data_IF_171019655803
#
_entry.id   IF_171019655803
#
_cell.length_a   1.000
_cell.length_b   1.000
_cell.length_c   1.000
_cell.angle_alpha   90.00
_cell.angle_beta   90.00
_cell.angle_gamma   90.00
#
_symmetry.space_group_name_H-M   'P 1'
#
loop_
_entity.id
_entity.type
_entity.pdbx_description
1 polymer ?
#
# COMPACT_ATOMS: atom_id res chain seq x y z
N UNK A 1 -9.70 24.46 -1.22
CA UNK A 1 -9.38 24.08 -2.36
C UNK A 1 -7.95 23.82 -2.50
N UNK A 2 -6.81 25.13 -1.97
CA UNK A 2 -5.18 24.81 -2.73
C UNK A 2 -4.53 23.48 -2.03
N UNK A 3 -5.15 23.02 -0.85
CA UNK A 3 -4.25 22.01 -0.55
C UNK A 3 -4.54 20.48 -0.84
N UNK A 4 -6.00 20.36 -1.69
CA UNK A 4 -6.12 19.55 -2.56
C UNK A 4 -5.76 19.32 -3.53
N UNK A 5 -5.79 20.43 -4.30
CA UNK A 5 -4.89 20.84 -5.46
C UNK A 5 -3.21 20.46 -5.46
N UNK A 6 -2.66 20.85 -4.23
CA UNK A 6 -1.51 20.90 -4.15
C UNK A 6 -1.06 19.07 -3.85
N UNK A 7 -1.76 18.44 -3.51
CA UNK A 7 -1.76 16.61 -3.26
C UNK A 7 -1.92 16.18 -4.49
N UNK A 8 -2.95 16.38 -5.39
CA UNK A 8 -3.07 16.00 -6.62
C UNK A 8 -1.48 16.14 -7.90
N UNK A 9 -1.56 17.91 -7.70
CA UNK A 9 0.23 18.32 -7.94
C UNK A 9 0.89 17.66 -7.87
N UNK A 10 1.14 17.04 -6.85
CA UNK A 10 2.14 16.10 -5.93
C UNK A 10 2.25 14.89 -6.76
N UNK A 11 1.13 13.97 -6.25
CA UNK A 11 1.00 12.89 -7.04
C UNK A 11 1.35 12.66 -8.58
N UNK A 12 0.47 13.64 -9.60
CA UNK A 12 0.72 14.17 -10.80
C UNK A 12 2.55 14.36 -11.41
N UNK A 13 2.84 15.23 -10.16
CA UNK A 13 4.64 15.38 -10.41
C UNK A 13 5.39 14.30 -10.50
N UNK A 14 5.28 13.17 -9.40
CA UNK A 14 5.43 11.88 -8.92
C UNK A 14 5.58 11.37 -9.80
N UNK A 15 4.21 10.62 -10.75
CA UNK A 15 3.96 9.95 -11.38
C UNK A 15 4.83 10.31 -13.02
N UNK A 16 4.79 11.37 -13.14
CA UNK A 16 4.96 12.77 -14.13
C UNK A 16 6.92 11.59 -14.43
N UNK A 17 7.31 12.46 -12.91
CA UNK A 17 8.84 12.11 -13.08
C UNK A 17 9.35 10.55 -13.30
N UNK A 18 8.25 9.82 -12.19
CA UNK A 18 8.44 8.13 -12.41
C UNK A 18 8.52 7.90 -14.02
N UNK A 19 7.81 8.21 -14.44
CA UNK A 19 7.81 8.07 -16.14
C UNK A 19 8.76 8.38 -17.14
N UNK A 20 9.27 9.28 -16.51
CA UNK A 20 10.33 10.26 -17.24
C UNK A 20 11.61 8.76 -17.01
N UNK A 21 11.85 8.88 -15.76
CA UNK A 21 12.64 8.17 -15.24
C UNK A 21 12.83 7.08 -15.92
N UNK A 22 11.60 6.28 -16.09
CA UNK A 22 11.31 4.87 -16.41
C UNK A 22 11.89 4.81 -17.88
N UNK A 23 12.06 5.44 -18.82
CA UNK A 23 13.47 5.28 -19.92
C UNK A 23 14.25 4.60 -19.93
N UNK A 24 14.90 5.15 -18.54
CA UNK A 24 16.13 4.23 -18.13
C UNK A 24 16.18 2.58 -18.20
N UNK A 25 14.86 2.38 -18.15
CA UNK A 25 14.61 0.98 -17.74
C UNK A 25 15.23 0.15 -18.99
N UNK A 26 15.18 0.79 -20.70
CA UNK A 26 15.66 0.17 -21.62
C UNK A 26 17.03 -0.44 -21.42
N UNK A 27 18.12 0.49 -20.90
CA UNK A 27 19.24 0.15 -20.61
C UNK A 27 19.96 -0.83 -19.71
N UNK A 28 18.75 -1.61 -18.92
CA UNK A 28 18.69 -2.30 -17.55
C UNK A 28 18.33 -3.79 -18.08
N UNK A 29 19.39 -4.85 -17.90
CA UNK A 29 19.13 -6.23 -18.26
C UNK A 29 17.62 -6.85 -17.52
N UNK A 30 16.98 -7.58 -18.37
CA UNK A 30 15.49 -8.45 -18.01
C UNK A 30 15.49 -9.01 -16.19
N UNK A 31 16.78 -9.22 -16.11
CA UNK A 31 16.90 -9.65 -14.53
C UNK A 31 17.00 -8.91 -13.23
N UNK A 32 17.17 -7.68 -13.82
CA UNK A 32 17.42 -6.55 -12.60
C UNK A 32 15.87 -5.36 -13.26
N UNK A 33 15.28 -5.98 -13.81
CA UNK A 33 14.27 -4.56 -13.94
C UNK A 33 13.30 -4.34 -12.43
N UNK A 34 12.84 -5.26 -12.35
CA UNK A 34 12.07 -5.06 -10.74
C UNK A 34 13.03 -4.28 -9.57
N UNK A 35 14.22 -4.22 -9.39
CA UNK A 35 15.17 -3.33 -8.53
C UNK A 35 15.06 -2.60 -9.25
N UNK A 36 15.23 -1.90 -10.30
CA UNK A 36 15.33 -0.82 -11.36
C UNK A 36 14.57 0.19 -11.08
N UNK A 37 12.89 -0.58 -11.64
CA UNK A 37 11.74 0.36 -11.19
C UNK A 37 11.59 0.71 -9.91
N UNK A 38 11.84 -0.40 -8.94
CA UNK A 38 11.52 0.34 -7.66
C UNK A 38 12.66 1.50 -7.22
N UNK A 39 14.02 1.37 -7.43
CA UNK A 39 14.99 2.35 -7.35
C UNK A 39 14.69 3.47 -7.90
N UNK A 40 14.63 3.36 -9.38
CA UNK A 40 13.64 4.55 -9.87
C UNK A 40 12.60 5.52 -9.18
N UNK A 41 11.53 4.89 -8.55
CA UNK A 41 10.65 5.47 -8.38
C UNK A 41 10.85 5.74 -6.99
N UNK A 42 11.83 5.31 -6.45
CA UNK A 42 12.54 6.01 -4.92
C UNK A 42 13.31 7.34 -4.85
N UNK A 43 13.65 7.57 -6.51
CA UNK A 43 14.26 8.58 -6.77
C UNK A 43 13.41 9.45 -7.10
N UNK A 44 12.43 9.33 -8.14
CA UNK A 44 10.48 10.06 -8.76
C UNK A 44 10.27 10.85 -7.49
N UNK A 45 10.58 9.74 -6.61
CA UNK A 45 9.01 9.78 -5.39
C UNK A 45 10.13 10.80 -4.22
N UNK A 46 11.18 10.54 -3.87
CA UNK A 46 12.21 11.74 -3.10
C UNK A 46 12.39 12.84 -3.57
N UNK A 47 12.56 13.20 -5.10
CA UNK A 47 12.78 14.33 -5.93
C UNK A 47 11.58 14.82 -5.57
N UNK A 48 10.56 14.57 -6.06
CA UNK A 48 9.24 14.88 -5.74
C UNK A 48 9.00 15.52 -4.57
N UNK A 49 9.02 14.59 -3.51
CA UNK A 49 9.24 15.36 -2.15
C UNK A 49 9.88 16.25 -1.86
N UNK A 50 11.34 16.11 -2.29
CA UNK A 50 12.48 17.45 -2.14
C UNK A 50 11.65 18.94 -2.66
N UNK A 51 11.07 19.15 -4.01
CA UNK A 51 10.76 19.98 -4.80
C UNK A 51 9.75 20.81 -3.72
N UNK A 52 8.63 19.99 -3.45
CA UNK A 52 7.37 20.31 -2.66
C UNK A 52 7.43 20.68 -1.47
N UNK A 53 8.72 20.09 -0.73
CA UNK A 53 8.95 20.91 0.42
C UNK A 53 9.77 21.74 0.81
N UNK A 54 10.56 22.31 -0.52
CA UNK A 54 10.96 23.23 -0.77
C UNK A 54 10.37 24.65 -1.06
N UNK A 55 8.90 24.30 -1.97
CA UNK A 55 8.09 24.97 -2.42
C UNK A 55 7.29 25.74 -1.13
N UNK A 56 6.65 24.90 -0.02
CA UNK A 56 6.32 25.20 1.22
C UNK A 56 6.93 25.39 2.24
N UNK A 57 8.14 25.25 2.13
CA UNK A 57 9.25 25.93 3.31
C UNK A 57 9.09 24.77 4.14
N UNK A 58 8.74 23.89 3.92
CA UNK A 58 8.40 22.71 5.36
C UNK A 58 9.51 21.50 5.15
N UNK A 59 9.72 21.00 6.30
CA UNK A 59 11.22 19.68 6.55
C UNK A 59 10.45 18.60 6.66
N UNK A 60 11.28 17.73 6.20
CA UNK A 60 11.00 16.03 5.98
C UNK A 60 10.06 15.59 7.82
N UNK A 61 10.67 16.09 9.20
CA UNK A 61 9.61 15.93 9.61
C UNK A 61 8.59 16.61 10.46
N UNK A 62 7.98 17.51 9.39
CA UNK A 62 6.74 17.50 9.01
C UNK A 62 5.55 16.83 8.53
N UNK A 63 6.33 16.42 7.60
CA UNK A 63 5.40 14.94 6.68
C UNK A 63 5.86 13.31 6.60
N UNK A 64 6.26 13.21 8.33
CA UNK A 64 6.50 12.40 9.26
C UNK A 64 7.65 11.39 8.64
N UNK A 65 8.51 11.71 7.89
CA UNK A 65 9.64 11.11 6.94
C UNK A 65 10.91 11.61 8.42
N UNK A 66 11.19 10.89 9.33
CA UNK A 66 12.60 11.12 10.08
C UNK A 66 12.51 9.40 10.93
N UNK A 67 13.40 9.40 10.34
CA UNK A 67 14.53 8.28 11.43
C UNK A 67 14.81 7.92 12.59
N UNK A 68 13.73 7.54 13.18
CA UNK A 68 13.80 7.31 14.84
C UNK A 68 13.89 5.68 15.16
N UNK A 69 13.77 5.48 16.40
CA UNK A 69 14.13 4.25 16.97
C UNK A 69 13.16 3.36 17.04
N UNK A 70 11.50 3.98 16.57
CA UNK A 70 10.40 3.18 16.24
C UNK A 70 10.23 3.13 14.45
N UNK A 71 11.19 3.66 13.68
CA UNK A 71 11.22 3.21 12.29
C UNK A 71 11.28 1.77 11.72
N UNK A 72 12.56 1.24 12.82
CA UNK A 72 12.38 -0.27 12.43
C UNK A 72 11.72 -1.18 12.96
N UNK A 73 11.07 -1.19 14.38
CA UNK A 73 10.19 -1.55 14.73
C UNK A 73 8.43 -1.49 13.84
N UNK A 74 8.44 -0.20 13.91
CA UNK A 74 6.86 0.02 12.99
C UNK A 74 7.31 -0.51 11.62
N UNK A 75 8.47 -0.82 10.93
CA UNK A 75 8.27 -1.48 9.62
C UNK A 75 8.01 -3.20 9.80
N UNK A 76 8.20 -3.76 10.92
CA UNK A 76 7.92 -5.03 11.20
C UNK A 76 7.10 -5.64 12.00
N UNK A 77 6.40 -4.34 12.56
CA UNK A 77 4.81 -4.45 12.76
C UNK A 77 3.87 -4.24 11.96
N UNK A 78 4.45 -3.68 11.12
CA UNK A 78 3.71 -3.48 9.50
C UNK A 78 4.28 -4.77 8.97
N UNK A 79 4.70 -5.62 9.11
CA UNK A 79 4.82 -7.17 7.90
C UNK A 79 4.03 -8.00 8.72
N UNK A 80 4.21 -7.83 9.85
CA UNK A 80 3.05 -8.91 10.64
C UNK A 80 1.82 -8.85 10.41
N UNK A 81 1.28 -7.17 10.52
CA UNK A 81 0.16 -7.07 10.03
C UNK A 81 -0.48 -7.02 9.10
N UNK A 82 0.15 -6.73 7.71
CA UNK A 82 0.51 -7.43 6.63
C UNK A 82 0.13 -8.54 6.44
N UNK A 83 1.27 -9.59 6.67
CA UNK A 83 1.46 -11.28 6.46
C UNK A 83 -0.29 -11.85 7.28
N UNK A 84 -0.86 -11.12 8.51
CA UNK A 84 -2.13 -11.10 9.20
C UNK A 84 -2.86 -11.37 8.43
N UNK A 85 -3.28 -9.83 7.60
CA UNK A 85 -4.39 -9.60 7.15
C UNK A 85 -4.28 -10.46 5.71
N UNK A 86 -2.87 -10.59 4.89
CA UNK A 86 -3.46 -11.17 3.33
C UNK A 86 -3.13 -12.95 3.59
N UNK A 87 -2.94 -13.28 5.48
CA UNK A 87 -3.49 -14.77 5.19
C UNK A 87 -4.66 -14.82 5.63
N UNK A 88 -5.72 -13.61 6.73
CA UNK A 88 -7.12 -14.37 6.89
C UNK A 88 -7.72 -14.11 5.14
N UNK A 89 -6.70 -12.97 3.93
CA UNK A 89 -7.55 -12.70 2.97
C UNK A 89 -7.52 -14.48 2.13
N UNK A 90 -6.46 -14.91 2.27
CA UNK A 90 -5.92 -16.02 1.50
C UNK A 90 -6.93 -17.14 2.08
N UNK A 91 -6.67 -17.31 2.98
CA UNK A 91 -7.71 -18.42 3.85
C UNK A 91 -9.24 -18.41 3.20
N UNK A 92 -9.76 -16.96 3.38
CA UNK A 92 -11.05 -16.79 2.97
C UNK A 92 -11.25 -17.03 1.10
N UNK A 93 -10.32 -16.98 0.39
CA UNK A 93 -10.34 -17.39 -0.82
C UNK A 93 -10.38 -18.90 -0.85
N UNK A 94 -9.48 -19.42 -0.62
CA UNK A 94 -9.15 -21.04 -0.11
C UNK A 94 -10.51 -21.86 0.13
N UNK A 95 -11.15 -20.94 1.53
CA UNK A 95 -12.46 -21.22 1.76
C UNK A 95 -13.64 -21.58 1.29
N UNK A 96 -13.49 -20.10 -0.14
CA UNK A 96 -14.57 -19.88 -0.26
C UNK A 96 -14.57 -20.67 -2.30
N UNK A 97 -13.60 -20.65 -2.55
CA UNK A 97 -13.29 -21.04 -3.65
C UNK A 97 -12.68 -22.73 -3.99
N UNK A 98 -12.89 -23.12 -4.96
CA UNK A 98 -12.80 -24.51 -4.86
C UNK A 98 -11.54 -24.72 -5.70
N UNK A 99 -10.05 -24.32 -5.18
CA UNK A 99 -8.75 -24.56 -5.65
C UNK A 99 -8.13 -24.99 -4.50
N UNK A 100 -7.06 -26.14 -4.90
CA UNK A 100 -6.14 -26.60 -4.47
C UNK A 100 -4.72 -25.53 -4.56
N UNK A 101 -4.07 -25.93 -3.17
CA UNK A 101 -3.10 -25.12 -3.20
C UNK A 101 -1.95 -26.55 -3.04
N UNK A 102 -0.80 -26.65 -3.97
CA UNK A 102 0.29 -27.53 -3.76
C UNK A 102 1.71 -27.12 -3.68
N UNK A 103 2.61 -26.92 -2.84
CA UNK A 103 3.94 -26.50 -2.83
C UNK A 103 4.90 -26.96 -4.53
N UNK A 104 5.40 -25.81 -4.69
CA UNK A 104 5.66 -25.75 -6.12
C UNK A 104 7.53 -26.16 -5.77
N UNK A 105 7.58 -27.37 -6.75
CA UNK A 105 9.06 -27.81 -6.81
C UNK A 105 9.76 -26.99 -7.14
N UNK A 106 9.55 -25.89 -7.77
CA UNK A 106 10.81 -24.84 -8.38
C UNK A 106 11.31 -23.90 -7.42
N UNK A 107 10.68 -23.80 -6.79
CA UNK A 107 11.03 -22.54 -5.79
C UNK A 107 11.43 -22.70 -4.34
N UNK A 108 11.96 -22.84 -3.16
CA UNK A 108 11.97 -22.71 -1.77
C UNK A 108 12.46 -21.18 -1.28
N UNK A 109 12.29 -21.30 0.07
CA UNK A 109 11.92 -19.77 0.98
C UNK A 109 13.20 -19.30 0.43
N UNK A 110 14.22 -19.19 0.09
CA UNK A 110 15.30 -18.40 -0.09
C UNK A 110 15.51 -17.96 -1.15
N UNK A 111 14.94 -18.55 -2.10
CA UNK A 111 15.13 -18.08 -3.93
C UNK A 111 13.82 -17.07 -3.83
N UNK A 112 12.72 -17.47 -3.19
CA UNK A 112 11.18 -16.75 -3.02
C UNK A 112 11.73 -15.08 -2.32
N UNK A 113 12.66 -15.69 -1.26
CA UNK A 113 12.87 -14.10 -0.55
C UNK A 113 13.92 -13.51 -1.21
N UNK A 114 14.51 -13.92 -2.03
CA UNK A 114 15.70 -12.98 -2.87
C UNK A 114 15.22 -12.49 -4.00
N UNK A 115 14.09 -13.26 -4.98
CA UNK A 115 13.21 -12.37 -5.81
C UNK A 115 12.31 -12.27 -5.66
N UNK A 116 11.78 -11.76 -4.29
CA UNK A 116 10.32 -10.94 -4.01
C UNK A 116 11.50 -9.47 -3.15
N UNK A 117 12.71 -9.27 -2.90
CA UNK A 117 13.18 -8.87 -2.25
C UNK A 117 13.43 -7.21 -2.81
N UNK A 118 12.80 -7.15 -4.50
CA UNK A 118 12.82 -6.03 -5.22
C UNK A 118 11.03 -5.27 -4.71
N UNK A 119 10.58 -6.09 -4.33
CA UNK A 119 9.06 -5.67 -3.83
C UNK A 119 9.04 -4.40 -2.56
N UNK A 120 10.39 -4.32 -1.99
CA UNK A 120 10.78 -3.67 -0.49
C UNK A 120 10.63 -2.45 -0.95
N UNK A 121 11.57 -2.04 -2.53
CA UNK A 121 11.85 -0.36 -2.79
C UNK A 121 10.18 -0.08 -3.74
N UNK A 122 9.92 -1.36 -4.44
CA UNK A 122 8.20 -0.84 -4.60
C UNK A 122 7.56 -0.69 -4.22
N UNK A 123 7.04 -1.04 -2.44
CA UNK A 123 6.04 -0.83 -1.70
C UNK A 123 6.50 0.67 -1.19
N UNK A 124 8.01 0.91 -0.86
CA UNK A 124 8.08 2.31 -0.44
C UNK A 124 8.31 3.18 -1.04
N UNK A 125 8.47 2.43 -2.30
CA UNK A 125 8.19 4.40 -3.37
C UNK A 125 6.65 4.94 -3.55
N UNK A 126 6.03 4.54 -2.90
CA UNK A 126 4.54 4.30 -3.37
C UNK A 126 3.95 5.07 -1.74
N UNK A 127 4.60 4.19 -0.73
CA UNK A 127 4.32 4.99 0.26
C UNK A 127 4.88 6.11 0.80
N UNK A 128 5.76 6.65 0.24
CA UNK A 128 6.69 7.86 0.26
C UNK A 128 5.92 8.93 -1.12
N UNK A 129 5.10 8.36 -2.17
CA UNK A 129 4.32 8.98 -2.85
C UNK A 129 3.45 9.19 -2.24
N UNK A 130 1.91 8.82 -1.86
CA UNK A 130 1.15 8.94 -0.99
C UNK A 130 0.82 9.54 0.74
N UNK A 131 2.04 8.67 1.14
CA UNK A 131 1.21 8.54 2.78
C UNK A 131 2.49 9.76 3.71
N UNK A 132 3.46 10.18 2.71
CA UNK A 132 4.49 11.37 3.12
C UNK A 132 3.91 12.88 3.01
N UNK A 133 4.21 13.24 1.12
CA UNK A 133 3.65 14.59 1.72
C UNK A 133 2.15 14.73 1.20
N UNK A 134 1.52 13.84 0.64
CA UNK A 134 -0.14 13.98 0.25
C UNK A 134 -1.00 14.06 1.49
N UNK A 135 -0.94 13.01 2.14
CA UNK A 135 -1.58 12.63 3.51
C UNK A 135 -1.23 13.67 4.87
N UNK A 136 -0.64 14.05 4.60
CA UNK A 136 0.18 14.99 5.87
C UNK A 136 -0.53 15.99 5.13
N UNK A 137 -0.40 16.90 4.38
CA UNK A 137 -1.09 18.47 4.13
C UNK A 137 -2.42 18.11 4.08
N UNK A 138 -2.88 17.00 3.65
CA UNK A 138 -4.65 17.05 3.45
C UNK A 138 -5.05 17.19 5.17
N UNK A 139 -3.98 16.11 5.77
CA UNK A 139 -4.53 15.87 7.52
C UNK A 139 -4.75 17.23 8.47
N UNK A 140 -3.90 18.07 7.67
CA UNK A 140 -3.70 19.18 8.33
C UNK A 140 -4.58 20.24 8.20
N UNK A 141 -5.25 20.19 7.37
CA UNK A 141 -6.41 21.00 6.58
C UNK A 141 -7.62 20.43 6.43
N UNK A 142 -7.76 19.62 6.14
CA UNK A 142 -9.41 19.04 6.23
C UNK A 142 -9.72 17.58 7.17
N UNK A 143 -8.62 17.02 7.90
CA UNK A 143 -8.73 15.89 9.08
C UNK A 143 -8.25 14.97 8.08
N UNK A 144 -8.08 13.98 9.19
CA UNK A 144 -7.81 12.38 9.30
C UNK A 144 -8.47 11.97 8.24
N UNK A 145 -9.91 11.62 8.43
CA UNK A 145 -10.52 10.78 7.48
C UNK A 145 -10.59 11.11 6.14
N UNK A 146 -10.99 12.04 5.64
CA UNK A 146 -10.68 13.05 4.33
C UNK A 146 -9.72 12.74 3.84
N UNK A 147 -8.35 13.08 4.63
CA UNK A 147 -6.87 12.76 4.04
C UNK A 147 -6.78 11.57 3.68
N UNK A 148 -7.28 10.86 4.42
CA UNK A 148 -6.76 9.04 4.11
C UNK A 148 -7.97 8.85 2.91
N UNK A 149 -8.52 9.42 2.85
CA UNK A 149 -10.05 8.71 1.89
C UNK A 149 -9.54 9.22 0.08
N UNK A 150 -9.06 10.32 0.32
CA UNK A 150 -8.51 11.37 -1.34
C UNK A 150 -7.49 10.82 -1.50
N UNK A 151 -6.11 10.49 -0.45
CA UNK A 151 -4.89 9.24 -1.25
C UNK A 151 -5.22 8.12 -1.53
N UNK A 152 -6.33 7.55 -1.13
CA UNK A 152 -6.87 5.93 -1.11
C UNK A 152 -6.87 6.27 -2.68
N UNK A 153 -8.00 6.78 -3.41
CA UNK A 153 -8.50 7.66 -4.00
C UNK A 153 -7.41 8.10 -5.27
N UNK A 154 -6.64 8.56 -5.26
CA UNK A 154 -5.52 9.15 -5.47
C UNK A 154 -4.45 8.24 -6.09
N UNK A 155 -4.31 7.23 -5.03
CA UNK A 155 -3.10 5.50 -5.32
C UNK A 155 -4.30 4.77 -6.04
N UNK A 156 -4.90 4.75 -6.41
CA UNK A 156 -6.08 4.28 -6.96
C UNK A 156 -6.00 4.00 -9.16
N UNK A 157 -5.94 5.63 -8.93
CA UNK A 157 -5.97 6.32 -9.44
C UNK A 157 -4.81 6.48 -10.44
N UNK A 158 -3.73 6.47 -9.57
CA UNK A 158 -2.23 6.43 -10.15
C UNK A 158 -1.84 4.67 -10.58
N UNK A 159 -2.46 3.57 -10.14
CA UNK A 159 -2.68 2.44 -10.95
C UNK A 159 -3.31 2.55 -12.15
N UNK A 160 -4.08 2.73 -12.12
CA UNK A 160 -5.32 3.31 -13.13
C UNK A 160 -4.15 4.11 -14.76
N UNK A 161 -3.94 4.86 -14.40
CA UNK A 161 -2.55 4.90 -15.16
C UNK A 161 -1.12 4.74 -15.03
N UNK A 162 -0.81 3.98 -14.38
CA UNK A 162 -0.32 2.39 -14.96
C UNK A 162 -0.76 1.01 -15.56
N UNK A 163 -2.02 1.07 -15.95
CA UNK A 163 -2.49 0.76 -17.13
C UNK A 163 -3.22 -0.18 -16.32
N UNK A 164 -3.69 -0.38 -15.04
CA UNK A 164 -4.79 -1.39 -14.17
C UNK A 164 -6.40 -0.85 -14.44
N UNK A 165 -7.28 -1.90 -14.77
CA UNK A 165 -8.80 -0.94 -14.80
C UNK A 165 -9.01 -0.68 -13.80
N UNK A 166 -10.28 0.14 -14.18
CA UNK A 166 -10.88 1.20 -12.75
C UNK A 166 -11.02 -0.09 -11.79
N UNK A 167 -12.10 -1.39 -12.20
CA UNK A 167 -12.56 -2.34 -11.36
C UNK A 167 -11.40 -2.81 -10.62
N UNK A 168 -9.94 -3.08 -10.93
CA UNK A 168 -9.20 -3.81 -10.10
C UNK A 168 -8.32 -2.87 -9.20
N UNK A 169 -8.24 -1.56 -9.65
CA UNK A 169 -7.51 -0.35 -9.34
C UNK A 169 -8.57 0.15 -8.14
N UNK A 170 -9.75 0.32 -7.87
CA UNK A 170 -10.94 0.27 -6.85
C UNK A 170 -10.74 -1.06 -5.63
N UNK A 171 -10.98 -2.25 -6.47
CA UNK A 171 -11.01 -3.41 -5.41
C UNK A 171 -9.85 -3.83 -4.63
N UNK A 172 -8.49 -3.48 -5.18
CA UNK A 172 -6.98 -3.89 -4.85
C UNK A 172 -6.62 -2.14 -4.04
N UNK A 173 -6.10 -1.79 -5.16
CA UNK A 173 -5.48 -0.61 -4.60
C UNK A 173 -6.35 0.39 -3.35
N UNK A 174 -7.27 0.72 -4.06
CA UNK A 174 -8.20 1.90 -3.01
C UNK A 174 -8.66 1.56 -1.58
N UNK A 175 -8.50 0.28 -1.16
CA UNK A 175 -9.04 -0.36 -0.41
C UNK A 175 -7.87 -0.37 0.88
N UNK A 176 -6.40 -1.48 0.05
CA UNK A 176 -5.33 -1.55 0.66
C UNK A 176 -5.06 0.12 0.79
N UNK A 177 -5.10 1.34 0.09
CA UNK A 177 -4.67 2.37 0.50
C UNK A 177 -5.99 3.38 1.94
N UNK A 178 -6.88 2.84 2.21
CA UNK A 178 -7.65 2.88 3.38
C UNK A 178 -6.60 2.67 4.46
N UNK A 179 -6.35 0.93 4.52
CA UNK A 179 -5.10 0.71 5.53
C UNK A 179 -3.65 1.20 5.73
N UNK A 180 -2.92 1.50 4.28
CA UNK A 180 -2.03 2.09 4.56
C UNK A 180 -1.98 3.70 5.23
N UNK A 181 -3.01 4.18 5.19
CA UNK A 181 -3.38 5.86 5.44
C UNK A 181 -2.99 5.63 6.80
N UNK A 182 -4.01 4.90 7.47
CA UNK A 182 -4.35 4.74 9.12
C UNK A 182 -3.16 4.07 9.68
N UNK A 183 -2.64 3.13 9.01
CA UNK A 183 -1.00 3.00 9.50
C UNK A 183 -0.10 4.07 9.45
N UNK A 184 -0.07 4.97 8.76
CA UNK A 184 0.94 6.17 8.15
C UNK A 184 0.48 7.02 9.43
N UNK A 185 -1.20 7.30 9.95
CA UNK A 185 -1.27 8.32 10.90
C UNK A 185 -1.13 7.41 12.07
N UNK A 186 -1.01 6.05 12.34
CA UNK A 186 -1.06 5.69 13.24
C UNK A 186 0.62 5.80 14.09
N UNK A 187 1.23 5.13 13.22
CA UNK A 187 2.70 5.22 13.54
C UNK A 187 3.52 6.42 12.97
N UNK A 188 2.58 8.14 12.68
CA UNK A 188 3.53 8.97 12.35
C UNK A 188 4.30 8.75 11.33
N UNK A 189 4.49 8.09 10.37
CA UNK A 189 5.73 7.68 9.52
C UNK A 189 4.91 7.03 8.38
N UNK A 190 6.17 6.53 7.41
CA UNK A 190 5.41 5.62 6.29
C UNK A 190 6.24 3.91 6.40
N UNK A 191 7.12 3.68 7.75
CA UNK A 191 7.96 2.45 7.77
C UNK A 191 6.35 1.29 8.13
N UNK A 192 5.93 1.60 9.03
CA UNK A 192 4.81 1.20 9.26
C UNK A 192 3.59 0.58 7.88
N UNK A 193 3.74 1.40 7.20
CA UNK A 193 2.40 1.49 6.18
C UNK A 193 3.65 0.55 4.79
N UNK A 194 4.71 0.71 4.70
CA UNK A 194 5.65 0.73 4.02
C UNK A 194 5.95 -1.48 4.36
N UNK A 195 5.81 -1.74 5.45
CA UNK A 195 6.01 -2.87 5.77
C UNK A 195 4.77 -3.53 5.56
N UNK A 196 3.60 -3.21 5.58
CA UNK A 196 2.26 -3.64 5.55
C UNK A 196 1.82 -3.94 3.88
N UNK A 197 2.49 -3.23 3.58
CA UNK A 197 2.28 -2.89 1.86
C UNK A 197 3.20 -4.16 1.40
N UNK A 198 4.58 -4.12 1.78
CA UNK A 198 5.48 -5.17 1.15
C UNK A 198 4.88 -6.40 1.47
N UNK A 199 4.38 -6.76 3.16
CA UNK A 199 3.91 -8.24 3.03
C UNK A 199 2.64 -8.53 2.43
N UNK A 200 1.78 -7.40 1.95
CA UNK A 200 0.87 -7.55 0.94
C UNK A 200 1.26 -8.38 -0.44
N UNK A 201 2.51 -7.55 -1.07
CA UNK A 201 3.34 -8.10 -2.10
C UNK A 201 3.85 -9.04 -2.36
N UNK A 202 4.29 -9.58 -0.93
CA UNK A 202 5.23 -10.36 -0.68
C UNK A 202 3.97 -12.27 -0.65
N UNK A 203 3.06 -11.83 -0.16
CA UNK A 203 1.75 -12.36 -0.04
C UNK A 203 1.24 -13.08 -1.25
N UNK A 204 1.10 -12.29 -2.49
CA UNK A 204 0.46 -12.18 -2.78
C UNK A 204 1.68 -13.07 -4.20
N UNK A 205 2.37 -12.49 -4.20
CA UNK A 205 3.98 -13.30 -5.34
C UNK A 205 4.09 -15.01 -4.63
N UNK A 206 3.96 -15.36 -3.23
CA UNK A 206 3.62 -16.53 -2.99
C UNK A 206 2.61 -17.38 -3.00
N UNK A 207 1.77 -17.33 -4.14
CA UNK A 207 0.76 -17.35 -4.67
C UNK A 207 1.01 -17.71 -5.97
N UNK A 208 1.19 -18.39 -6.94
CA UNK A 208 1.39 -18.43 -8.53
C UNK A 208 1.00 -19.63 -9.27
N UNK A 209 1.25 -19.58 -10.20
CA UNK A 209 0.56 -21.14 -11.20
C UNK A 209 1.59 -21.70 -11.35
N UNK A 210 1.70 -22.97 -11.93
CA UNK A 210 2.63 -24.02 -12.25
C UNK A 210 3.79 -23.64 -12.89
N UNK A 211 4.01 -22.57 -13.93
CA UNK A 211 4.96 -22.29 -14.24
C UNK A 211 5.69 -21.01 -13.73
N UNK A 212 5.52 -20.73 -12.63
CA UNK A 212 6.29 -19.63 -11.58
C UNK A 212 7.41 -20.23 -11.17
N UNK A 213 8.63 -19.91 -11.28
CA UNK A 213 9.86 -20.47 -10.76
C UNK A 213 10.37 -19.26 -9.36
N UNK A 214 9.46 -18.61 -9.02
CA UNK A 214 9.31 -17.41 -7.84
C UNK A 214 8.05 -17.93 -6.30
N UNK A 215 7.13 -18.61 -6.84
CA UNK A 215 6.09 -18.38 -5.95
C UNK A 215 6.02 -19.81 -5.00
N UNK A 216 5.66 -19.68 -3.83
CA UNK A 216 6.01 -21.05 -3.02
C UNK A 216 4.60 -22.02 -3.14
N UNK A 217 3.77 -21.11 -3.10
CA UNK A 217 2.54 -22.45 -3.96
C UNK A 217 2.11 -22.60 -5.10
N UNK A 218 1.43 -23.06 -5.73
CA UNK A 218 1.04 -23.46 -6.91
C UNK A 218 -0.63 -23.65 -6.42
N UNK A 219 -1.24 -22.74 -7.61
CA UNK A 219 -2.98 -22.68 -7.40
C UNK A 219 -3.48 -23.42 -8.62
N UNK A 220 -4.03 -24.47 -8.40
CA UNK A 220 -5.02 -25.17 -9.15
C UNK A 220 -6.41 -25.11 -9.14
N UNK A 221 -6.91 -24.88 -10.16
CA UNK A 221 -8.26 -24.81 -10.43
C UNK A 221 -8.73 -26.19 -10.22
N UNK A 222 -9.80 -26.61 -9.14
CA UNK A 222 -10.27 -28.03 -9.11
C UNK A 222 -11.36 -28.51 -10.01
N UNK A 223 -12.05 -27.46 -10.99
CA UNK A 223 -13.15 -27.32 -12.09
C UNK A 223 -13.14 -26.36 -12.87
N UNK A 224 -13.10 -27.35 -14.29
CA UNK A 224 -13.54 -26.56 -15.63
C UNK A 224 -14.12 -25.23 -15.44
N UNK A 225 -14.10 -24.41 -15.80
CA UNK A 225 -14.72 -22.76 -15.78
C UNK A 225 -16.15 -23.42 -16.52
N UNK A 226 -16.99 -23.64 -15.95
CA UNK A 226 -18.16 -23.42 -16.50
C UNK A 226 -18.26 -22.17 -17.15
N UNK A 227 -18.36 -22.00 -18.75
CA UNK A 227 -18.55 -20.92 -19.25
C UNK A 227 -20.14 -21.23 -19.66
N UNK A 228 -21.04 -19.55 -18.85
CA UNK A 228 -21.84 -19.58 -18.84
C UNK A 228 -22.71 -19.35 -17.30
N UNK A 229 -21.94 -17.90 -16.70
CA UNK A 229 -22.87 -16.66 -15.92
C UNK A 229 -21.81 -16.29 -15.65
N UNK A 230 -21.97 -14.53 -15.52
CA UNK A 230 -21.22 -13.52 -15.01
C UNK A 230 -21.88 -13.60 -12.99
N UNK A 231 -21.33 -15.04 -12.60
CA UNK A 231 -21.42 -15.30 -11.55
C UNK A 231 -20.60 -14.35 -10.61
N UNK A 232 -20.36 -13.32 -10.13
CA UNK A 232 -20.05 -12.35 -9.65
C UNK A 232 -19.07 -13.68 -8.44
N UNK A 233 -18.16 -13.62 -8.63
CA UNK A 233 -17.09 -14.26 -8.11
C UNK A 233 -17.08 -13.74 -6.50
N UNK A 234 -17.51 -14.56 -5.61
CA UNK A 234 -17.62 -14.08 -4.48
C UNK A 234 -16.91 -14.82 -3.27
N UNK A 235 -15.92 -15.54 -4.01
CA UNK A 235 -14.39 -15.82 -3.62
C UNK A 235 -13.20 -14.48 -4.14
N UNK A 236 -13.34 -13.78 -4.47
CA UNK A 236 -12.87 -12.84 -5.20
C UNK A 236 -13.65 -11.29 -4.52
N UNK A 237 -14.60 -11.31 -3.82
CA UNK A 237 -15.53 -10.10 -3.72
C UNK A 237 -15.53 -9.96 -2.45
N UNK A 238 -15.77 -10.96 -1.89
CA UNK A 238 -16.18 -11.08 -0.46
C UNK A 238 -14.66 -10.84 0.85
N UNK A 239 -13.56 -11.23 0.29
CA UNK A 239 -12.47 -10.71 0.76
C UNK A 239 -12.23 -8.95 0.98
N UNK A 240 -12.47 -8.68 -0.22
CA UNK A 240 -12.18 -6.84 -0.79
C UNK A 240 -13.08 -6.12 0.35
N UNK A 241 -14.37 -6.65 0.38
CA UNK A 241 -15.65 -6.25 1.08
C UNK A 241 -15.55 -6.01 2.50
N UNK A 242 -15.01 -7.51 3.41
CA UNK A 242 -14.33 -7.79 4.79
C UNK A 242 -13.30 -6.43 5.03
N UNK A 243 -12.45 -6.48 3.94
CA UNK A 243 -11.09 -5.91 4.14
C UNK A 243 -11.57 -3.99 3.80
N UNK A 244 -12.17 -3.62 3.37
CA UNK A 244 -13.07 -2.12 3.27
C UNK A 244 -13.95 -1.95 4.79
N UNK A 245 -14.34 -2.82 4.94
CA UNK A 245 -15.27 -3.15 6.16
C UNK A 245 -14.24 -2.92 7.48
N UNK A 246 -13.49 -3.17 7.85
CA UNK A 246 -12.45 -3.29 8.50
C UNK A 246 -11.35 -2.39 8.33
N UNK A 247 -11.26 -1.83 7.56
CA UNK A 247 -10.21 -0.39 6.90
C UNK A 247 -11.39 0.53 7.73
N UNK A 248 -12.72 0.76 7.13
CA UNK A 248 -13.55 1.88 7.99
C UNK A 248 -14.09 1.87 9.18
N UNK A 249 -14.22 0.68 9.72
CA UNK A 249 -14.06 0.35 11.27
C UNK A 249 -12.93 1.10 11.77
N UNK A 250 -12.02 0.55 11.41
CA UNK A 250 -10.44 0.73 12.10
C UNK A 250 -10.54 2.38 12.06
N UNK A 251 -10.53 3.06 11.16
CA UNK A 251 -10.65 4.26 11.11
C UNK A 251 -11.64 4.99 12.01
N UNK A 252 -12.83 4.37 12.24
CA UNK A 252 -13.94 5.15 12.90
C UNK A 252 -13.59 4.94 14.18
N UNK A 253 -13.04 3.76 14.38
CA UNK A 253 -12.58 3.71 15.92
C UNK A 253 -11.45 4.36 16.44
N UNK A 254 -10.06 4.60 15.67
CA UNK A 254 -9.26 5.04 15.79
C UNK A 254 -9.38 6.90 15.86
N UNK A 255 -10.56 7.41 15.37
CA UNK A 255 -10.91 8.70 15.48
C UNK A 255 -11.34 9.18 16.32
N UNK A 256 -12.23 8.39 16.67
CA UNK A 256 -13.17 8.09 18.32
C UNK A 256 -12.44 8.37 19.36
N UNK A 257 -11.17 7.64 19.61
CA UNK A 257 -10.49 7.28 20.40
C UNK A 257 -9.84 8.79 20.79
N UNK A 258 -8.89 8.84 19.57
CA UNK A 258 -7.92 10.16 19.43
C UNK A 258 -8.68 11.72 19.69
N UNK A 259 -10.03 11.82 19.55
CA UNK A 259 -11.07 12.63 19.78
C UNK A 259 -11.48 12.40 21.37
N UNK A 260 -12.16 11.03 22.06
CA UNK A 260 -11.70 11.48 23.21
C UNK A 260 -10.93 11.53 24.07
N UNK A 261 -9.87 11.23 23.37
CA UNK A 261 -8.49 11.65 24.10
C UNK A 261 -8.34 12.64 24.84
N UNK A 262 -8.11 13.14 23.53
CA UNK A 262 -7.98 14.54 23.22
C UNK A 262 -9.20 15.93 24.16
N UNK A 263 -10.16 15.37 24.25
CA UNK A 263 -10.58 15.61 24.73
C UNK A 263 -10.85 15.62 26.48
N UNK A 264 -10.64 14.59 27.12
CA UNK A 264 -9.98 14.25 28.61
C UNK A 264 -8.45 15.11 28.86
N UNK A 265 -7.70 15.17 28.50
CA UNK A 265 -6.70 16.07 28.53
C UNK A 265 -7.10 17.38 28.87
N UNK A 266 -8.06 18.36 27.84
CA UNK A 266 -8.30 19.53 28.02
C UNK A 266 -9.23 20.18 29.40
N UNK A 267 -9.80 18.91 29.52
CA UNK A 267 -10.92 18.86 30.74
C UNK A 267 -9.72 18.90 31.83
N UNK A 268 -8.77 17.92 32.24
CA UNK A 268 -8.17 18.03 32.77
C UNK A 268 -7.16 19.26 33.45
N UNK A 269 -6.41 19.72 32.07
CA UNK A 269 -5.47 20.75 32.47
C UNK A 269 -6.28 21.96 32.70
N UNK A 270 -7.28 22.27 32.71
CA UNK A 270 -8.26 23.48 33.10
C UNK A 270 -8.80 23.27 34.37
N UNK A 271 -8.52 21.99 35.38
CA UNK A 271 -9.16 21.58 36.66
C UNK A 271 -7.49 22.02 37.49
N UNK A 272 -6.41 22.38 37.23
CA UNK A 272 -5.07 22.91 37.94
C UNK A 272 -4.90 24.40 37.10
#
# INVERSE_FOLDING_TARGET
>A
MKYLIKSVLFCVAFTGIFVVFSFVKGFIPATYERVAHGVIGILAAFLTTVIFLKIDRKQFSTIGLTFDRKTIPNFFTGVVIGLALMGLLAAGVLFFSHVKLEANPKSDLLNFLLMTLPLLPLAFMEELGFRAYPLEILKDRIGTRWAILITSILFALYHIANGWSVASSFYGPAIWGLIFGLAAVYSKGISMPTGIHYAANLTTSAFGDATSTVSIWTVKQTQAATTNSPDLDWATILPAVALLVLALVGMELFLKRTTSASMAFRNGSNRR
#
